data_IF_804855671383
#
_entry.id   IF_804855671383
#
_cell.length_a   1.000
_cell.length_b   1.000
_cell.length_c   1.000
_cell.angle_alpha   90.00
_cell.angle_beta   90.00
_cell.angle_gamma   90.00
#
_symmetry.space_group_name_H-M   'P 1'
#
loop_
_entity.id
_entity.type
_entity.pdbx_description
1 polymer ?
#
# COMPACT_ATOMS: atom_id res chain seq x y z
N UNK A 1 0.12 -53.75 27.87
CA UNK A 1 -0.04 -52.54 28.25
C UNK A 1 0.82 -51.31 27.86
N UNK A 2 0.06 -51.21 26.75
CA UNK A 2 1.43 -50.08 25.51
C UNK A 2 0.82 -48.39 25.86
N UNK A 3 2.51 -47.90 26.37
CA UNK A 3 2.26 -46.25 26.77
C UNK A 3 2.39 -45.54 25.69
N UNK A 4 1.03 -45.12 25.11
CA UNK A 4 1.16 -44.00 24.09
C UNK A 4 2.00 -42.74 24.28
N UNK A 5 2.98 -42.72 24.23
CA UNK A 5 3.80 -41.35 24.92
C UNK A 5 3.37 -40.33 23.76
N UNK A 6 2.34 -39.60 24.01
CA UNK A 6 1.81 -38.67 23.78
C UNK A 6 2.70 -37.52 23.65
N UNK A 7 3.83 -37.15 22.33
CA UNK A 7 4.28 -36.04 22.84
C UNK A 7 3.80 -34.62 22.68
N UNK A 8 3.94 -34.01 23.72
CA UNK A 8 3.87 -32.59 23.79
C UNK A 8 4.31 -31.63 22.68
N UNK A 9 3.23 -31.60 21.89
CA UNK A 9 3.63 -30.22 21.05
C UNK A 9 3.74 -29.18 22.11
N UNK A 10 5.01 -28.78 22.23
CA UNK A 10 5.11 -27.36 22.61
C UNK A 10 4.29 -26.55 22.05
N UNK A 11 2.95 -25.85 22.96
CA UNK A 11 2.39 -24.23 22.56
C UNK A 11 2.92 -23.64 21.52
N UNK A 12 2.63 -23.21 20.08
CA UNK A 12 3.25 -22.26 19.21
C UNK A 12 3.58 -21.36 19.44
N UNK A 13 2.76 -20.81 20.85
CA UNK A 13 3.06 -19.22 21.38
C UNK A 13 4.55 -19.43 22.42
N UNK A 14 4.34 -20.16 23.32
CA UNK A 14 5.69 -20.79 24.24
C UNK A 14 7.07 -20.89 23.61
N UNK A 15 7.04 -21.75 22.35
CA UNK A 15 7.88 -21.78 21.57
C UNK A 15 8.51 -20.40 20.69
N UNK A 16 7.81 -19.41 20.04
CA UNK A 16 8.05 -18.54 19.91
C UNK A 16 8.36 -17.52 20.70
N UNK A 17 8.22 -17.54 21.86
CA UNK A 17 8.50 -16.51 22.82
C UNK A 17 10.07 -17.09 23.48
N UNK A 18 10.32 -18.47 23.72
CA UNK A 18 11.26 -19.29 23.80
C UNK A 18 12.72 -18.73 22.39
N UNK A 19 11.88 -18.53 21.32
CA UNK A 19 13.11 -18.08 20.56
C UNK A 19 13.19 -17.09 20.31
N UNK A 20 12.03 -16.08 20.16
CA UNK A 20 12.31 -14.53 20.71
C UNK A 20 13.12 -14.19 21.63
N UNK A 21 13.47 -15.19 23.05
CA UNK A 21 14.43 -14.88 24.27
C UNK A 21 15.72 -15.00 23.98
N UNK A 22 15.74 -15.84 23.25
CA UNK A 22 17.14 -16.71 22.68
C UNK A 22 18.26 -15.61 21.72
N UNK A 23 16.64 -15.01 20.99
CA UNK A 23 17.07 -14.24 19.96
C UNK A 23 17.87 -12.93 20.39
N UNK A 24 16.99 -11.95 21.56
CA UNK A 24 17.53 -11.13 22.29
C UNK A 24 19.43 -11.46 23.25
N UNK A 25 19.12 -12.84 23.98
CA UNK A 25 20.12 -13.37 24.58
C UNK A 25 21.52 -13.05 23.78
N UNK A 26 21.29 -13.46 22.74
CA UNK A 26 22.09 -13.65 21.24
C UNK A 26 22.35 -12.14 20.46
N UNK A 27 21.98 -11.22 20.16
CA UNK A 27 21.87 -10.29 19.45
C UNK A 27 22.93 -9.71 19.79
N UNK A 28 24.14 -9.23 20.47
CA UNK A 28 25.24 -8.94 19.84
C UNK A 28 25.76 -9.97 18.69
N UNK A 29 26.15 -10.90 19.03
CA UNK A 29 26.32 -11.85 18.58
C UNK A 29 25.72 -12.33 16.90
N UNK A 30 24.57 -12.07 16.60
CA UNK A 30 23.54 -12.24 15.47
C UNK A 30 24.00 -10.35 14.65
N UNK A 31 23.87 -9.68 15.84
CA UNK A 31 24.75 -8.40 14.68
C UNK A 31 26.26 -8.25 14.27
N UNK A 32 26.88 -9.25 14.88
CA UNK A 32 28.46 -8.79 14.31
C UNK A 32 28.58 -10.13 13.46
N UNK A 33 27.98 -11.17 13.05
CA UNK A 33 28.07 -12.08 12.10
C UNK A 33 27.86 -11.47 10.90
N UNK A 34 26.17 -10.99 10.83
CA UNK A 34 25.34 -10.07 9.87
C UNK A 34 26.65 -8.90 9.37
N UNK A 35 26.75 -8.22 10.10
CA UNK A 35 27.47 -6.96 9.55
C UNK A 35 29.10 -7.16 9.11
N UNK A 36 29.58 -8.45 9.34
CA UNK A 36 30.94 -9.37 9.13
C UNK A 36 30.58 -9.17 7.41
N UNK A 37 29.70 -9.71 6.91
CA UNK A 37 29.19 -10.62 5.83
C UNK A 37 28.56 -9.20 4.80
N UNK A 38 27.54 -8.24 5.60
CA UNK A 38 27.00 -7.12 5.19
C UNK A 38 27.93 -6.38 3.84
N UNK A 39 29.03 -6.08 4.13
CA UNK A 39 29.82 -5.79 2.60
C UNK A 39 29.67 -6.33 1.33
N UNK A 40 28.75 -7.77 1.45
CA UNK A 40 28.27 -8.15 0.24
C UNK A 40 27.04 -8.42 0.05
N UNK A 41 26.32 -7.36 0.81
CA UNK A 41 25.11 -7.24 0.53
C UNK A 41 24.25 -6.18 0.18
N UNK A 42 25.13 -5.45 -0.51
CA UNK A 42 24.91 -3.96 -1.19
C UNK A 42 24.82 -2.84 0.09
N UNK A 43 25.85 -3.01 1.21
CA UNK A 43 25.52 -1.91 2.20
C UNK A 43 27.08 -1.28 2.31
N UNK A 44 28.15 -1.94 1.14
CA UNK A 44 29.54 -0.99 1.15
C UNK A 44 29.82 0.36 1.08
N UNK A 45 28.39 1.02 0.81
CA UNK A 45 28.59 2.70 0.71
C UNK A 45 28.39 3.42 2.38
N UNK A 46 28.13 1.93 3.28
CA UNK A 46 27.65 2.52 4.72
C UNK A 46 28.70 2.48 5.32
N UNK A 47 29.37 3.59 6.28
CA UNK A 47 29.83 3.07 7.65
C UNK A 47 29.69 2.02 8.45
N UNK A 48 30.74 1.63 9.21
CA UNK A 48 30.43 0.01 9.35
C UNK A 48 29.58 0.56 10.87
N UNK A 49 29.52 1.90 11.58
CA UNK A 49 28.34 1.90 12.59
C UNK A 49 27.07 1.71 11.95
N UNK A 50 26.76 2.67 11.05
CA UNK A 50 25.74 2.33 10.28
C UNK A 50 25.08 1.55 9.81
N UNK A 51 25.61 0.53 9.22
CA UNK A 51 25.47 -0.90 9.01
C UNK A 51 24.87 -1.22 10.51
N UNK A 52 25.82 -1.44 11.25
CA UNK A 52 25.56 -2.01 12.62
C UNK A 52 24.13 -1.63 13.59
N UNK A 53 24.10 -0.31 12.98
CA UNK A 53 22.97 0.04 13.99
C UNK A 53 21.73 -0.28 13.02
N UNK A 54 21.86 -0.16 11.36
CA UNK A 54 20.40 -1.08 10.94
C UNK A 54 20.39 -2.03 10.81
N UNK A 55 21.53 -3.41 11.15
CA UNK A 55 21.35 -4.04 11.34
C UNK A 55 20.68 -4.71 13.06
N UNK A 56 20.65 -4.05 13.77
CA UNK A 56 20.50 -4.21 14.92
C UNK A 56 18.68 -3.64 14.91
N UNK A 57 18.37 -2.53 14.29
CA UNK A 57 17.39 -1.95 14.13
C UNK A 57 16.09 -3.10 13.68
N UNK A 58 16.61 -3.75 12.18
CA UNK A 58 15.92 -4.86 11.86
C UNK A 58 15.58 -6.13 13.27
N UNK A 59 16.78 -6.53 13.46
CA UNK A 59 17.00 -7.72 14.35
C UNK A 59 16.21 -7.93 15.75
N UNK A 60 15.57 -6.46 16.50
CA UNK A 60 14.34 -6.12 16.99
C UNK A 60 13.00 -5.84 16.38
N UNK A 61 13.04 -5.98 15.37
CA UNK A 61 11.74 -5.98 14.78
C UNK A 61 11.52 -7.54 14.74
N UNK A 62 12.53 -8.22 13.74
CA UNK A 62 12.42 -9.76 13.60
C UNK A 62 12.42 -10.38 14.78
N UNK A 63 12.66 -9.81 15.70
CA UNK A 63 12.66 -10.58 17.50
C UNK A 63 11.32 -10.70 17.72
N UNK A 64 10.89 -9.00 17.86
CA UNK A 64 9.36 -8.96 17.84
C UNK A 64 8.20 -9.52 16.91
N UNK A 65 8.56 -9.88 15.53
CA UNK A 65 7.64 -10.50 15.02
C UNK A 65 7.95 -12.44 15.13
N UNK A 66 9.10 -12.37 15.71
CA UNK A 66 8.89 -13.86 16.19
C UNK A 66 7.51 -13.85 17.32
N UNK A 67 7.92 -13.04 18.24
CA UNK A 67 7.19 -12.87 19.48
C UNK A 67 5.40 -13.12 19.20
N UNK A 68 5.19 -12.01 18.71
CA UNK A 68 3.85 -12.04 18.58
C UNK A 68 3.26 -12.43 17.33
N UNK A 69 4.04 -12.74 16.38
CA UNK A 69 3.77 -13.95 15.00
C UNK A 69 3.31 -12.46 14.17
N UNK A 70 3.06 -11.34 14.47
CA UNK A 70 2.58 -9.86 13.80
C UNK A 70 3.45 -9.06 13.76
N UNK A 71 3.52 -8.05 12.87
CA UNK A 71 4.09 -6.58 13.30
C UNK A 71 3.19 -5.67 12.89
N UNK A 72 2.91 -4.80 14.19
CA UNK A 72 1.76 -3.50 13.83
C UNK A 72 2.60 -2.36 12.77
N UNK A 73 2.54 -1.85 11.93
CA UNK A 73 2.88 -0.93 11.36
C UNK A 73 3.22 0.64 11.83
N UNK A 74 2.45 0.59 13.27
CA UNK A 74 2.42 1.91 13.83
C UNK A 74 3.26 1.80 15.03
N UNK A 75 3.84 0.93 15.48
CA UNK A 75 4.71 0.67 16.46
C UNK A 75 6.19 1.46 16.36
N UNK A 76 6.70 2.15 16.92
CA UNK A 76 7.95 3.06 17.33
C UNK A 76 9.16 2.72 16.34
N UNK A 77 9.18 1.44 16.23
CA UNK A 77 10.67 0.52 16.19
C UNK A 77 10.56 0.72 14.96
N UNK A 78 9.55 0.83 14.11
CA UNK A 78 9.36 0.36 12.85
C UNK A 78 9.19 1.55 11.83
N UNK A 79 9.05 2.96 12.57
CA UNK A 79 8.83 4.47 12.20
C UNK A 79 10.44 4.91 12.27
N UNK A 80 11.18 4.49 13.62
CA UNK A 80 12.54 4.58 13.35
C UNK A 80 13.11 4.23 12.54
N UNK A 81 12.98 2.71 11.70
CA UNK A 81 13.46 2.46 11.00
C UNK A 81 13.54 2.70 9.71
N UNK A 82 12.48 3.05 9.53
CA UNK A 82 11.85 4.03 7.87
C UNK A 82 12.32 5.38 7.77
N UNK A 83 12.95 6.18 8.98
CA UNK A 83 13.39 6.93 9.40
C UNK A 83 14.83 6.87 8.97
N UNK A 84 15.75 5.53 9.34
CA UNK A 84 17.02 5.71 9.03
C UNK A 84 17.39 4.98 7.86
N UNK A 85 16.14 4.50 6.88
CA UNK A 85 16.05 4.28 5.69
C UNK A 85 15.86 5.35 5.08
N UNK A 86 15.01 6.22 5.23
CA UNK A 86 14.86 7.65 4.48
C UNK A 86 16.10 8.40 4.46
N UNK A 87 16.75 8.61 5.75
CA UNK A 87 18.00 9.12 5.65
C UNK A 87 19.46 8.48 5.32
N UNK A 88 19.96 7.42 4.94
CA UNK A 88 20.48 6.88 4.45
C UNK A 88 20.30 6.42 2.74
N UNK A 89 19.21 7.08 2.30
CA UNK A 89 18.66 7.07 0.75
C UNK A 89 19.29 5.20 0.17
N UNK A 90 18.78 4.32 1.64
CA UNK A 90 18.76 2.60 1.09
C UNK A 90 17.35 2.46 0.53
N UNK A 91 17.89 1.28 -0.64
CA UNK A 91 16.26 0.73 -1.41
C UNK A 91 16.03 -0.39 -0.77
N UNK A 92 15.06 -0.35 -1.28
CA UNK A 92 14.41 -1.88 -0.72
C UNK A 92 14.56 -3.06 -0.53
N UNK A 93 15.99 -3.03 -1.87
CA UNK A 93 16.93 -4.56 -1.85
C UNK A 93 17.98 -4.85 -0.99
N UNK A 94 18.07 -3.56 -0.41
CA UNK A 94 18.90 -3.81 0.97
C UNK A 94 18.94 -4.17 2.13
N UNK A 95 17.25 -3.56 2.47
CA UNK A 95 16.69 -4.31 3.40
C UNK A 95 15.90 -5.49 3.47
N UNK A 96 15.77 -6.24 2.15
CA UNK A 96 15.82 -7.84 2.24
C UNK A 96 16.96 -8.62 2.16
N UNK A 97 18.24 -8.18 1.95
CA UNK A 97 19.44 -8.27 1.96
C UNK A 97 19.87 -8.64 3.62
N UNK A 98 19.23 -7.41 4.23
CA UNK A 98 19.49 -7.46 5.79
C UNK A 98 18.60 -8.44 6.63
N UNK A 99 17.56 -8.52 5.99
CA UNK A 99 16.22 -9.75 7.03
C UNK A 99 17.25 -10.78 6.60
N UNK A 100 17.46 -11.44 5.03
CA UNK A 100 18.08 -12.88 4.66
C UNK A 100 19.88 -12.69 5.62
N UNK A 101 20.17 -11.70 5.48
CA UNK A 101 21.56 -12.10 6.63
C UNK A 101 21.63 -12.10 7.71
N UNK A 102 20.66 -12.05 8.35
CA UNK A 102 19.64 -12.00 9.72
C UNK A 102 19.24 -13.06 9.94
N UNK A 103 17.89 -13.58 9.38
CA UNK A 103 17.44 -14.74 9.05
C UNK A 103 18.47 -15.54 9.22
N UNK A 104 19.88 -15.90 8.48
CA UNK A 104 20.89 -16.62 8.39
C UNK A 104 21.87 -16.99 9.69
N UNK A 105 21.87 -15.62 10.37
CA UNK A 105 22.75 -15.63 11.53
C UNK A 105 21.90 -15.97 12.79
N UNK A 106 20.83 -15.55 13.10
CA UNK A 106 20.27 -15.86 14.08
C UNK A 106 20.08 -17.55 14.07
N UNK A 107 19.37 -18.13 12.57
CA UNK A 107 19.09 -19.58 12.68
C UNK A 107 20.57 -20.40 13.11
N UNK A 108 21.51 -19.50 12.75
CA UNK A 108 23.00 -20.45 12.99
C UNK A 108 23.23 -20.21 14.40
N UNK A 109 22.63 -19.24 15.17
CA UNK A 109 22.79 -18.69 16.71
C UNK A 109 21.97 -19.76 17.40
N UNK A 110 20.75 -20.00 17.20
CA UNK A 110 19.85 -20.87 17.33
C UNK A 110 19.83 -22.21 17.68
N UNK A 111 20.85 -22.93 16.48
CA UNK A 111 21.24 -24.28 16.39
C UNK A 111 22.36 -24.65 17.79
N UNK A 112 23.14 -23.36 17.41
CA UNK A 112 24.12 -23.80 18.41
C UNK A 112 23.11 -23.42 20.52
N UNK A 113 22.27 -23.03 20.45
CA UNK A 113 21.44 -22.84 21.71
C UNK A 113 21.12 -24.64 22.09
N UNK A 114 22.01 -24.77 23.00
CA UNK A 114 21.55 -25.91 23.93
C UNK A 114 20.07 -26.10 24.22
N UNK A 115 19.42 -24.75 24.63
CA UNK A 115 18.24 -24.85 25.15
C UNK A 115 16.90 -25.44 24.15
N UNK A 116 17.28 -25.37 22.72
CA UNK A 116 16.48 -26.32 21.91
C UNK A 116 16.55 -27.41 21.43
N UNK A 117 17.72 -28.38 22.39
CA UNK A 117 17.74 -29.02 21.93
C UNK A 117 17.49 -29.73 20.24
N UNK A 118 18.68 -30.25 19.65
CA UNK A 118 18.65 -30.35 17.99
C UNK A 118 17.83 -31.72 17.43
N UNK A 119 16.64 -31.88 17.84
CA UNK A 119 15.98 -32.95 17.35
C UNK A 119 14.61 -32.57 16.36
N UNK A 120 15.15 -33.33 15.44
CA UNK A 120 14.32 -33.21 14.43
C UNK A 120 12.92 -32.56 13.87
N UNK A 121 12.00 -32.99 15.09
CA UNK A 121 10.81 -32.23 15.21
C UNK A 121 10.85 -30.82 15.66
N UNK A 122 11.57 -29.80 16.51
CA UNK A 122 11.59 -28.98 16.73
C UNK A 122 12.04 -27.84 15.49
N UNK A 123 12.92 -28.29 14.83
CA UNK A 123 13.81 -27.45 14.28
C UNK A 123 13.00 -26.83 13.20
N UNK A 124 12.26 -27.39 12.25
CA UNK A 124 11.30 -26.90 10.90
C UNK A 124 10.24 -25.80 11.59
N UNK A 125 9.68 -25.79 13.07
CA UNK A 125 8.68 -25.24 13.42
C UNK A 125 9.12 -23.41 13.72
N UNK A 126 10.69 -23.52 14.17
CA UNK A 126 11.96 -23.02 14.77
C UNK A 126 11.94 -21.90 13.16
N UNK A 127 12.75 -22.99 12.38
CA UNK A 127 13.29 -21.92 11.12
C UNK A 127 11.91 -21.21 10.58
N UNK A 128 10.53 -22.13 10.52
CA UNK A 128 9.25 -21.13 9.76
C UNK A 128 9.26 -20.29 10.69
N UNK A 129 9.00 -20.04 11.99
CA UNK A 129 9.00 -18.75 12.58
C UNK A 129 9.91 -17.93 12.30
N UNK A 130 11.12 -18.01 12.63
CA UNK A 130 12.18 -16.63 11.82
C UNK A 130 11.60 -16.44 10.38
N UNK A 131 11.91 -17.20 9.41
CA UNK A 131 11.51 -17.08 8.55
C UNK A 131 10.23 -16.20 8.40
N UNK A 132 8.83 -16.69 8.72
CA UNK A 132 7.60 -15.72 8.99
C UNK A 132 7.86 -14.54 8.98
N UNK A 133 8.89 -14.56 10.23
CA UNK A 133 9.37 -12.90 11.00
C UNK A 133 9.85 -11.91 10.01
N UNK A 134 10.90 -12.61 9.64
CA UNK A 134 11.69 -11.85 8.38
C UNK A 134 10.56 -11.20 7.33
N UNK A 135 9.61 -12.12 6.91
CA UNK A 135 8.70 -11.85 5.71
C UNK A 135 7.76 -10.30 5.67
N UNK A 136 7.06 -10.71 7.45
CA UNK A 136 6.52 -10.08 7.88
C UNK A 136 6.67 -8.39 8.03
N UNK A 137 8.56 -8.52 8.42
CA UNK A 137 9.56 -7.27 8.62
C UNK A 137 9.59 -6.23 7.31
N UNK A 138 9.75 -7.37 6.22
CA UNK A 138 9.63 -6.69 4.74
C UNK A 138 8.50 -6.56 4.45
N UNK A 139 7.22 -6.97 4.75
CA UNK A 139 6.03 -7.03 3.88
C UNK A 139 5.57 -5.68 4.87
N UNK A 140 5.49 -5.74 6.11
CA UNK A 140 5.44 -3.96 6.82
C UNK A 140 6.30 -3.42 6.23
N UNK A 141 7.12 -3.08 6.09
CA UNK A 141 8.10 -2.17 5.86
C UNK A 141 7.46 -1.33 4.17
N UNK A 142 7.28 -2.14 3.25
CA UNK A 142 6.80 -2.04 2.02
C UNK A 142 5.68 -0.81 2.15
N UNK A 143 4.71 -1.52 3.21
CA UNK A 143 3.30 -1.00 3.39
C UNK A 143 3.67 0.31 4.24
N UNK A 144 4.69 0.72 5.04
CA UNK A 144 4.96 1.73 5.47
C UNK A 144 5.53 3.11 4.09
N UNK A 145 6.65 2.44 3.42
CA UNK A 145 7.10 3.06 2.82
C UNK A 145 6.13 3.32 1.68
N UNK A 146 5.13 2.70 0.96
CA UNK A 146 3.93 2.68 0.05
C UNK A 146 3.46 4.15 0.69
N UNK A 147 3.19 4.44 2.09
CA UNK A 147 2.37 5.26 2.62
C UNK A 147 3.28 6.64 2.42
N UNK A 148 4.23 6.47 2.86
CA UNK A 148 5.70 7.83 3.09
C UNK A 148 6.26 7.79 1.50
N UNK A 149 6.06 7.11 0.40
CA UNK A 149 6.93 7.34 -0.77
C UNK A 149 5.96 8.58 -1.68
N UNK A 150 5.74 9.58 -0.87
CA UNK A 150 5.48 10.77 -1.71
C UNK A 150 6.09 10.83 -3.06
N UNK A 151 5.77 9.72 -3.67
CA UNK A 151 5.98 9.57 -5.02
C UNK A 151 5.62 10.50 -5.89
N UNK A 152 5.68 11.09 -6.97
CA UNK A 152 5.46 11.72 -7.40
C UNK A 152 3.96 10.98 -8.52
N UNK A 153 4.42 9.74 -8.58
CA UNK A 153 3.53 8.67 -9.81
C UNK A 153 3.58 7.63 -8.89
N UNK A 154 2.74 6.76 -8.93
CA UNK A 154 2.06 5.35 -8.25
C UNK A 154 2.90 4.26 -9.05
N UNK A 155 3.49 3.18 -8.68
CA UNK A 155 3.97 2.55 -8.72
C UNK A 155 3.16 1.12 -9.73
N UNK A 156 2.14 1.26 -9.21
CA UNK A 156 1.05 0.01 -10.15
C UNK A 156 1.15 0.57 -11.65
N UNK A 157 0.45 1.84 -11.21
CA UNK A 157 -0.29 2.51 -12.89
C UNK A 157 0.75 3.63 -13.35
N UNK A 158 1.45 4.07 -13.18
CA UNK A 158 2.59 4.91 -13.41
C UNK A 158 1.92 6.51 -13.20
N UNK A 159 0.39 6.65 -12.53
CA UNK A 159 -0.17 7.62 -13.41
C UNK A 159 0.00 8.50 -11.72
N UNK A 160 -0.33 9.94 -11.87
CA UNK A 160 0.14 10.74 -10.12
C UNK A 160 -0.57 10.11 -8.88
N UNK A 161 0.17 10.76 -8.02
CA UNK A 161 -0.18 10.33 -6.59
C UNK A 161 -1.57 10.69 -6.54
N UNK A 162 -2.19 10.88 -4.71
CA UNK A 162 -3.07 11.45 -4.23
C UNK A 162 -2.72 12.70 -3.65
N UNK A 163 -1.61 12.96 -3.22
CA UNK A 163 -0.93 14.27 -3.01
C UNK A 163 -0.26 14.91 -3.95
N UNK A 164 -0.01 14.71 -4.86
CA UNK A 164 0.19 15.77 -6.48
C UNK A 164 -1.05 15.74 -7.03
N UNK A 165 -2.29 15.17 -6.61
CA UNK A 165 -4.05 15.36 -7.44
C UNK A 165 -3.99 16.43 -6.62
N UNK A 166 -3.94 16.61 -5.13
CA UNK A 166 -4.68 17.82 -4.20
C UNK A 166 -4.20 18.61 -3.96
N UNK A 167 -2.49 18.78 -4.47
CA UNK A 167 -1.75 20.20 -4.76
C UNK A 167 -2.15 20.70 -6.19
N UNK A 168 -2.24 19.88 -7.06
CA UNK A 168 -2.62 20.28 -8.58
C UNK A 168 -4.15 21.31 -8.54
N UNK A 169 -4.60 20.08 -7.43
CA UNK A 169 -6.38 20.71 -7.09
C UNK A 169 -6.12 22.05 -6.45
N UNK A 170 -5.51 22.01 -5.35
CA UNK A 170 -5.16 23.67 -4.35
C UNK A 170 -4.90 24.82 -5.79
N UNK A 171 -4.44 24.55 -6.90
CA UNK A 171 -3.55 25.70 -7.51
C UNK A 171 -4.90 25.53 -8.59
N UNK A 172 -5.50 24.79 -8.87
CA UNK A 172 -6.87 25.19 -9.83
C UNK A 172 -7.95 25.89 -9.50
N UNK A 173 -8.28 25.80 -7.68
CA UNK A 173 -9.35 27.00 -6.85
C UNK A 173 -8.68 27.91 -7.12
N UNK A 174 -7.33 27.78 -6.77
CA UNK A 174 -7.04 29.35 -6.60
C UNK A 174 -6.94 30.10 -8.03
N UNK A 175 -6.94 29.25 -9.13
CA UNK A 175 -7.10 29.84 -10.59
C UNK A 175 -8.61 30.31 -10.84
N UNK A 176 -9.63 29.21 -10.64
CA UNK A 176 -10.97 29.11 -10.80
C UNK A 176 -11.39 30.78 -10.34
N UNK A 177 -10.94 31.18 -9.13
CA UNK A 177 -11.33 32.26 -8.41
C UNK A 177 -10.85 33.42 -9.38
N UNK A 178 -9.46 33.35 -9.64
CA UNK A 178 -8.74 34.57 -9.78
C UNK A 178 -9.60 34.43 -11.30
N UNK A 179 -9.72 33.53 -12.23
CA UNK A 179 -10.23 33.97 -13.55
C UNK A 179 -11.62 33.73 -14.08
N UNK A 180 -12.53 33.65 -12.67
CA UNK A 180 -13.97 33.00 -12.92
C UNK A 180 -13.79 32.14 -13.98
N UNK A 181 -13.62 30.94 -14.24
CA UNK A 181 -13.15 29.70 -14.92
C UNK A 181 -14.05 28.27 -14.11
N UNK A 182 -14.90 27.49 -14.65
CA UNK A 182 -15.35 26.18 -14.16
C UNK A 182 -14.25 25.32 -14.36
N UNK A 183 -14.41 24.65 -13.35
CA UNK A 183 -13.19 23.36 -13.67
C UNK A 183 -14.48 21.98 -13.09
N UNK A 184 -13.64 20.95 -13.30
CA UNK A 184 -14.80 19.76 -12.61
C UNK A 184 -13.58 18.70 -12.27
N UNK A 185 -14.23 18.00 -11.16
CA UNK A 185 -13.47 16.99 -10.30
C UNK A 185 -13.90 15.88 -10.86
N UNK A 186 -13.61 14.56 -11.77
CA UNK A 186 -14.00 13.03 -11.70
C UNK A 186 -13.22 12.06 -10.96
N UNK A 187 -14.20 11.11 -9.97
CA UNK A 187 -14.07 9.96 -9.42
C UNK A 187 -14.50 8.73 -10.33
N UNK A 188 -12.96 8.19 -10.77
CA UNK A 188 -13.34 6.55 -11.25
C UNK A 188 -13.00 5.76 -10.16
N UNK A 189 -13.87 4.55 -10.00
CA UNK A 189 -13.61 3.88 -9.42
C UNK A 189 -14.34 2.26 -10.11
N UNK A 190 -13.30 1.38 -10.03
CA UNK A 190 -13.58 0.20 -10.19
C UNK A 190 -14.34 -1.05 -9.94
N UNK A 191 -15.43 -1.19 -10.70
CA UNK A 191 -16.63 -1.67 -10.59
C UNK A 191 -16.50 -3.13 -9.09
N UNK A 192 -16.78 -4.00 -8.07
CA UNK A 192 -16.86 -5.47 -8.06
C UNK A 192 -15.37 -5.83 -8.09
N UNK A 193 -14.47 -5.21 -7.96
CA UNK A 193 -12.77 -5.20 -7.83
C UNK A 193 -12.32 -6.69 -6.83
N UNK A 194 -12.78 -6.49 -5.33
CA UNK A 194 -13.24 -7.30 -4.25
C UNK A 194 -13.72 -8.63 -4.53
N UNK A 195 -14.11 -8.72 -6.08
CA UNK A 195 -15.31 -10.06 -6.26
C UNK A 195 -14.26 -10.70 -7.09
N UNK A 196 -13.70 -9.90 -8.02
CA UNK A 196 -12.77 -10.18 -9.12
C UNK A 196 -11.16 -10.50 -7.94
N UNK A 197 -10.85 -9.60 -7.04
CA UNK A 197 -9.80 -10.63 -6.22
C UNK A 197 -10.21 -11.98 -5.29
N UNK A 198 -10.84 -11.97 -5.41
CA UNK A 198 -11.44 -13.29 -4.12
C UNK A 198 -12.11 -14.19 -5.44
N UNK A 199 -12.11 -13.87 -6.74
CA UNK A 199 -12.10 -15.44 -7.98
C UNK A 199 -10.65 -15.63 -8.33
N UNK A 200 -10.32 -14.43 -8.61
CA UNK A 200 -9.37 -14.98 -9.43
C UNK A 200 -8.18 -14.55 -8.67
N UNK A 201 -7.57 -13.96 -7.25
CA UNK A 201 -6.53 -13.42 -6.91
C UNK A 201 -6.24 -12.18 -7.35
N UNK A 202 -5.00 -11.87 -6.20
CA UNK A 202 -4.88 -10.00 -6.24
C UNK A 202 -4.24 -9.48 -7.31
N UNK A 203 -3.53 -10.83 -7.76
CA UNK A 203 -3.17 -10.32 -9.22
C UNK A 203 -3.90 -10.12 -10.54
N UNK A 204 -5.17 -10.34 -10.61
CA UNK A 204 -6.04 -10.09 -11.34
C UNK A 204 -6.53 -8.90 -11.39
N UNK A 205 -6.55 -8.45 -9.68
CA UNK A 205 -6.95 -7.26 -10.02
C UNK A 205 -6.33 -6.32 -9.60
N UNK A 206 -4.39 -6.75 -9.90
CA UNK A 206 -3.66 -5.54 -9.99
C UNK A 206 -3.51 -5.21 -11.91
N UNK A 207 -4.11 -6.72 -12.55
CA UNK A 207 -3.67 -6.48 -14.16
C UNK A 207 -4.88 -5.19 -14.53
N UNK A 208 -6.33 -5.67 -13.36
CA UNK A 208 -7.26 -4.64 -13.65
C UNK A 208 -7.00 -2.99 -13.72
N UNK A 209 -6.67 -2.92 -12.71
CA UNK A 209 -6.17 -1.46 -11.89
C UNK A 209 -5.23 -1.23 -13.04
N UNK A 210 -4.33 -1.80 -13.67
CA UNK A 210 -2.95 -1.05 -14.92
C UNK A 210 -3.81 -1.08 -15.72
N UNK A 211 -4.31 -1.99 -16.11
CA UNK A 211 -5.76 -1.76 -17.47
C UNK A 211 -6.30 -0.85 -17.59
N UNK A 212 -7.03 -0.94 -16.55
CA UNK A 212 -8.18 0.93 -15.98
C UNK A 212 -7.67 1.99 -16.13
N UNK A 213 -5.95 2.27 -15.55
CA UNK A 213 -4.98 3.30 -15.79
C UNK A 213 -4.69 3.47 -16.97
N UNK A 214 -4.28 2.42 -17.46
CA UNK A 214 -3.68 2.94 -19.36
C UNK A 214 -4.95 3.46 -19.94
N UNK A 215 -6.21 2.99 -19.85
CA UNK A 215 -7.43 3.92 -20.52
C UNK A 215 -7.36 4.95 -20.13
N UNK A 216 -7.46 5.34 -19.16
CA UNK A 216 -7.84 6.60 -18.20
C UNK A 216 -6.80 6.94 -18.43
N UNK A 217 -5.53 7.41 -18.77
CA UNK A 217 -4.44 8.23 -18.87
C UNK A 217 -4.64 8.46 -20.87
N UNK A 218 -4.94 7.57 -21.19
CA UNK A 218 -4.72 7.55 -22.97
C UNK A 218 -6.15 8.59 -23.24
N UNK A 219 -7.13 8.77 -22.23
CA UNK A 219 -8.14 9.29 -23.09
C UNK A 219 -8.15 10.87 -22.45
N UNK A 220 -7.18 11.00 -21.18
CA UNK A 220 -7.18 12.79 -21.20
C UNK A 220 -6.24 13.27 -21.53
N UNK A 221 -6.34 14.62 -21.80
CA UNK A 221 -5.45 15.99 -22.41
C UNK A 221 -4.60 16.01 -21.39
N UNK A 222 -2.95 16.10 -22.07
CA UNK A 222 -2.07 16.49 -21.28
C UNK A 222 -2.30 17.68 -20.31
N UNK A 223 -3.54 18.58 -20.25
CA UNK A 223 -3.87 19.79 -19.85
C UNK A 223 -4.51 19.16 -18.41
N UNK A 224 -4.90 18.16 -18.50
CA UNK A 224 -6.16 17.09 -17.50
C UNK A 224 -5.02 16.25 -16.44
N UNK A 225 -5.40 16.48 -15.23
CA UNK A 225 -4.54 15.88 -14.43
C UNK A 225 -4.70 14.16 -13.72
N UNK A 226 -4.09 13.35 -14.05
CA UNK A 226 -4.93 11.91 -13.91
C UNK A 226 -3.50 11.18 -12.64
N UNK A 227 -4.76 10.93 -11.43
CA UNK A 227 -3.54 9.95 -10.34
C UNK A 227 -4.19 9.52 -9.75
N UNK A 228 -4.11 7.80 -9.24
CA UNK A 228 -4.80 7.36 -8.67
C UNK A 228 -4.99 7.25 -7.43
N UNK A 229 -6.26 8.06 -6.90
CA UNK A 229 -6.51 8.55 -5.99
C UNK A 229 -6.27 7.60 -4.55
N UNK A 230 -6.54 6.17 -4.53
CA UNK A 230 -6.57 5.35 -3.44
C UNK A 230 -6.89 4.06 -4.16
N UNK A 231 -6.51 2.57 -3.73
CA UNK A 231 -6.52 1.20 -4.20
C UNK A 231 -7.12 0.93 -6.00
N UNK A 232 -8.31 1.16 -5.61
CA UNK A 232 -8.92 0.68 -7.26
C UNK A 232 -9.61 2.24 -7.44
N UNK A 233 -9.49 3.42 -7.11
CA UNK A 233 -10.15 4.76 -7.56
C UNK A 233 -9.00 5.41 -8.00
N UNK A 234 -9.38 6.42 -9.21
CA UNK A 234 -8.51 7.47 -9.67
C UNK A 234 -9.09 8.71 -9.91
N UNK A 235 -8.63 9.81 -9.63
CA UNK A 235 -8.62 10.72 -9.73
C UNK A 235 -8.34 11.64 -10.85
N UNK A 236 -9.34 12.55 -11.48
CA UNK A 236 -9.23 13.15 -12.69
C UNK A 236 -9.74 14.95 -12.41
N UNK A 237 -8.52 15.40 -12.48
CA UNK A 237 -8.91 17.06 -12.11
C UNK A 237 -9.10 17.71 -14.17
N UNK A 238 -10.02 18.19 -14.23
CA UNK A 238 -10.33 18.89 -15.82
C UNK A 238 -10.66 20.49 -15.78
N UNK A 239 -9.46 20.89 -15.74
CA UNK A 239 -9.54 22.53 -15.92
C UNK A 239 -10.57 23.17 -17.21
N UNK A 240 -10.70 24.20 -16.59
CA UNK A 240 -11.62 25.24 -17.78
C UNK A 240 -13.08 24.12 -18.36
N UNK A 241 -13.92 23.54 -17.37
CA UNK A 241 -14.37 22.22 -18.37
C UNK A 241 -15.82 22.38 -17.59
N UNK A 242 -17.16 22.81 -18.50
CA UNK A 242 -18.18 22.85 -18.04
C UNK A 242 -18.80 21.83 -17.54
N UNK A 243 -20.04 21.83 -16.82
CA UNK A 243 -20.82 20.45 -16.62
C UNK A 243 -20.83 19.84 -17.75
N UNK A 244 -21.81 20.29 -19.19
CA UNK A 244 -21.97 19.35 -19.62
C UNK A 244 -21.00 18.88 -20.50
N UNK A 245 -19.91 19.13 -20.73
CA UNK A 245 -18.86 18.51 -21.10
C UNK A 245 -18.12 17.75 -19.98
N UNK A 246 -17.76 17.98 -18.71
CA UNK A 246 -17.05 16.70 -17.86
C UNK A 246 -18.32 15.61 -18.08
N UNK A 247 -19.56 15.82 -18.17
CA UNK A 247 -20.62 14.60 -17.73
C UNK A 247 -20.55 13.82 -19.21
N UNK A 248 -20.01 14.10 -20.05
CA UNK A 248 -20.31 13.71 -21.18
C UNK A 248 -18.78 12.91 -21.61
N UNK A 249 -17.77 13.87 -21.06
CA UNK A 249 -16.25 12.80 -20.72
C UNK A 249 -16.15 11.74 -20.30
N UNK A 250 -16.84 11.79 -18.71
CA UNK A 250 -17.53 11.09 -17.91
C UNK A 250 -17.89 9.24 -18.52
N UNK A 251 -18.83 9.80 -19.24
CA UNK A 251 -19.64 8.59 -19.94
C UNK A 251 -19.38 8.31 -21.28
N UNK A 252 -18.48 8.90 -21.69
CA UNK A 252 -17.61 8.05 -22.60
C UNK A 252 -16.46 7.40 -22.18
N UNK A 253 -15.71 7.89 -20.93
CA UNK A 253 -14.41 6.86 -20.50
C UNK A 253 -15.34 5.67 -19.98
N UNK A 254 -16.54 5.55 -19.11
CA UNK A 254 -17.62 4.54 -18.73
C UNK A 254 -17.79 3.32 -19.84
N UNK A 255 -18.00 3.86 -20.96
CA UNK A 255 -18.40 3.17 -22.33
C UNK A 255 -17.02 2.15 -22.92
N UNK A 256 -15.87 3.18 -22.83
CA UNK A 256 -14.54 3.03 -23.44
C UNK A 256 -13.89 1.66 -22.45
N UNK A 257 -14.13 1.89 -21.14
CA UNK A 257 -13.74 0.73 -19.68
C UNK A 257 -14.66 -0.41 -20.35
N UNK A 258 -16.14 -0.47 -20.39
CA UNK A 258 -16.96 -1.65 -20.53
C UNK A 258 -16.47 -1.82 -21.87
N UNK A 259 -16.34 -1.70 -23.11
CA UNK A 259 -16.46 -2.05 -24.15
C UNK A 259 -14.83 -2.71 -24.30
N UNK A 260 -13.51 -2.38 -24.09
CA UNK A 260 -12.46 -2.63 -24.52
C UNK A 260 -11.86 -3.28 -22.95
N UNK A 261 -12.51 -3.33 -22.00
CA UNK A 261 -11.66 -4.41 -20.89
C UNK A 261 -12.65 -5.66 -20.23
N UNK A 262 -12.00 -6.84 -20.81
CA UNK A 262 -12.92 -7.88 -20.69
C UNK A 262 -11.55 -8.72 -19.59
N UNK A 263 -12.18 -9.61 -18.77
CA UNK A 263 -11.74 -10.58 -17.92
C UNK A 263 -11.84 -11.70 -18.26
N UNK A 264 -11.47 -12.77 -18.61
CA UNK A 264 -11.41 -14.26 -18.97
C UNK A 264 -11.39 -15.14 -17.55
N UNK A 265 -12.74 -15.56 -17.43
CA UNK A 265 -12.07 -16.64 -16.37
C UNK A 265 -11.78 -18.59 -17.16
N UNK A 266 -10.51 -18.44 -16.91
CA UNK A 266 -10.05 -19.45 -16.94
C UNK A 266 -10.33 -20.73 -16.57
N UNK A 267 -11.40 -20.81 -15.70
CA UNK A 267 -12.13 -21.88 -15.31
C UNK A 267 -13.72 -22.68 -15.95
N UNK A 268 -14.03 -21.46 -16.82
CA UNK A 268 -15.47 -21.57 -17.48
C UNK A 268 -15.56 -20.69 -18.98
N UNK A 269 -13.67 -20.43 -19.45
CA UNK A 269 -13.54 -19.48 -20.56
C UNK A 269 -14.74 -18.60 -20.82
N UNK A 270 -15.56 -17.88 -20.02
CA UNK A 270 -16.83 -16.58 -19.95
C UNK A 270 -15.45 -15.46 -20.22
N UNK A 271 -15.98 -14.76 -20.90
CA UNK A 271 -15.60 -13.64 -20.77
C UNK A 271 -16.84 -12.45 -20.16
N UNK A 272 -15.98 -11.31 -19.17
CA UNK A 272 -16.88 -10.50 -18.48
C UNK A 272 -16.54 -9.33 -18.63
N UNK A 273 -17.33 -8.16 -18.54
CA UNK A 273 -16.94 -7.13 -19.22
C UNK A 273 -16.15 -6.16 -17.59
N UNK A 274 -15.22 -5.40 -17.68
CA UNK A 274 -14.46 -4.41 -16.35
C UNK A 274 -15.50 -3.24 -16.51
N UNK A 275 -16.64 -2.88 -15.77
CA UNK A 275 -17.34 -1.60 -15.68
C UNK A 275 -16.54 -0.89 -14.17
N UNK A 276 -16.53 0.80 -14.55
CA UNK A 276 -16.70 1.47 -13.41
C UNK A 276 -18.03 2.70 -13.09
N UNK A 277 -17.74 2.85 -12.10
CA UNK A 277 -18.69 4.07 -11.35
C UNK A 277 -18.11 4.75 -11.38
N UNK A 278 -18.51 6.39 -11.91
CA UNK A 278 -18.10 7.56 -11.53
C UNK A 278 -18.59 8.71 -11.25
N UNK A 279 -17.69 9.26 -10.27
CA UNK A 279 -18.75 10.58 -9.85
C UNK A 279 -18.02 11.82 -10.21
N UNK A 280 -18.50 12.65 -10.74
CA UNK A 280 -18.26 13.91 -11.44
C UNK A 280 -19.00 15.27 -10.31
N UNK A 281 -17.54 16.33 -9.99
CA UNK A 281 -18.16 17.44 -8.75
C UNK A 281 -17.69 18.50 -10.22
N UNK A 282 -18.43 19.45 -10.40
CA UNK A 282 -18.54 20.65 -11.22
C UNK A 282 -18.56 21.88 -10.13
N UNK A 283 -17.20 22.36 -10.37
CA UNK A 283 -17.29 23.67 -9.47
C UNK A 283 -17.17 25.03 -10.50
N UNK A 284 -18.36 25.20 -10.42
CA UNK A 284 -18.54 26.92 -11.55
C UNK A 284 -18.05 27.93 -10.68
N UNK A 285 -18.03 28.06 -9.27
CA UNK A 285 -17.54 29.39 -8.19
C UNK A 285 -17.12 28.17 -7.19
N UNK A 286 -15.55 28.41 -6.74
CA UNK A 286 -15.57 27.84 -5.40
C UNK A 286 -14.58 29.23 -4.81
N UNK A 287 -14.76 29.07 -3.90
CA UNK A 287 -13.93 30.00 -2.68
C UNK A 287 -12.78 29.41 -2.32
N UNK A 288 -11.90 29.96 -2.63
CA UNK A 288 -10.13 29.61 -2.49
C UNK A 288 -9.99 29.17 -1.29
N UNK A 289 -10.69 29.32 0.15
CA UNK A 289 -10.58 28.82 1.29
C UNK A 289 -11.05 27.32 0.95
N UNK A 290 -11.52 26.94 -0.02
CA UNK A 290 -12.43 25.62 -0.44
C UNK A 290 -11.49 24.52 -0.11
N UNK A 291 -11.18 23.56 0.87
CA UNK A 291 -10.25 22.55 0.45
C UNK A 291 -10.33 21.71 -0.16
N UNK A 292 -8.93 21.54 -0.94
CA UNK A 292 -9.33 20.39 -2.42
C UNK A 292 -10.07 19.07 -1.41
N UNK A 293 -9.44 18.68 -0.26
CA UNK A 293 -9.81 17.33 0.22
C UNK A 293 -11.44 17.45 -0.39
N UNK A 294 -11.86 18.49 0.28
CA UNK A 294 -13.42 18.48 0.57
C UNK A 294 -14.13 18.49 -1.24
N UNK A 295 -13.58 19.16 -2.12
CA UNK A 295 -13.93 18.86 -3.35
C UNK A 295 -13.73 17.38 -3.94
N UNK A 296 -12.56 16.85 -3.49
CA UNK A 296 -12.74 15.04 -3.94
C UNK A 296 -13.48 14.59 -3.31
N UNK A 297 -13.52 14.62 -1.81
CA UNK A 297 -14.85 13.60 -1.10
C UNK A 297 -15.86 13.79 -1.42
N UNK A 298 -16.39 14.91 -2.00
CA UNK A 298 -17.80 15.42 -3.00
C UNK A 298 -18.10 14.86 -4.22
N UNK A 299 -17.14 14.53 -4.98
CA UNK A 299 -16.79 13.45 -6.17
C UNK A 299 -16.85 12.04 -5.66
N UNK A 300 -15.93 11.89 -4.69
CA UNK A 300 -16.28 10.30 -4.10
C UNK A 300 -17.82 10.10 -3.77
N UNK A 301 -18.12 11.08 -3.13
CA UNK A 301 -19.77 10.95 -2.50
C UNK A 301 -20.53 10.27 -3.81
N UNK A 302 -20.27 11.09 -5.03
CA UNK A 302 -21.15 11.02 -6.02
C UNK A 302 -20.48 9.23 -6.54
N UNK A 303 -19.59 8.55 -6.57
CA UNK A 303 -19.28 7.43 -6.58
C UNK A 303 -20.46 6.21 -6.06
N UNK A 304 -20.40 6.90 -4.82
CA UNK A 304 -21.11 6.49 -3.71
C UNK A 304 -22.73 6.02 -4.41
N UNK A 305 -23.22 7.53 -5.08
CA UNK A 305 -24.66 7.31 -5.49
C UNK A 305 -24.64 6.44 -6.54
N UNK A 306 -23.19 6.36 -7.65
CA UNK A 306 -23.46 5.67 -9.04
C UNK A 306 -23.35 3.94 -8.65
N UNK A 307 -22.60 3.93 -7.64
CA UNK A 307 -22.50 2.43 -7.06
C UNK A 307 -23.67 2.01 -6.60
N UNK A 308 -24.54 2.77 -5.55
CA UNK A 308 -26.12 2.77 -5.39
C UNK A 308 -27.25 2.37 -6.38
N UNK A 309 -27.17 3.33 -6.95
CA UNK A 309 -27.79 3.16 -8.47
C UNK A 309 -27.84 2.14 -9.33
N UNK A 310 -27.00 1.24 -8.98
CA UNK A 310 -26.60 0.16 -9.64
C UNK A 310 -25.46 -0.48 -10.81
N UNK A 311 -24.26 0.75 -10.10
CA UNK A 311 -22.96 0.74 -11.07
C UNK A 311 -22.95 0.89 -12.19
N UNK A 312 -21.82 1.15 -13.13
CA UNK A 312 -21.27 1.21 -14.52
C UNK A 312 -22.53 2.19 -14.75
N UNK A 313 -22.04 3.45 -14.22
CA UNK A 313 -23.21 4.67 -14.32
C UNK A 313 -22.22 6.12 -13.95
N UNK A 314 -22.47 7.04 -14.26
CA UNK A 314 -21.97 8.19 -13.79
C UNK A 314 -22.90 8.88 -13.34
N UNK A 315 -22.74 9.86 -11.93
CA UNK A 315 -23.44 10.14 -11.28
C UNK A 315 -22.83 11.95 -11.07
N UNK A 316 -23.55 13.25 -10.84
CA UNK A 316 -23.04 14.32 -11.51
C UNK A 316 -23.73 15.11 -10.34
N UNK A 317 -23.03 15.82 -9.27
CA UNK A 317 -23.14 16.87 -8.65
C UNK A 317 -22.29 18.45 -8.81
N UNK A 318 -23.02 19.55 -8.37
CA UNK A 318 -22.53 20.68 -8.31
C UNK A 318 -21.79 20.91 -6.83
N UNK A 319 -20.22 21.77 -7.38
CA UNK A 319 -19.72 21.66 -5.75
C UNK A 319 -20.45 22.54 -4.66
N UNK A 320 -20.84 22.08 -3.47
CA UNK A 320 -21.45 22.61 -2.46
C UNK A 320 -20.61 23.54 -1.52
N UNK A 321 -21.22 24.63 -1.05
CA UNK A 321 -20.12 25.50 -0.23
C UNK A 321 -20.34 25.13 0.85
N UNK A 322 -20.63 23.67 1.65
CA UNK A 322 -20.70 23.71 2.72
C UNK A 322 -19.32 23.30 3.50
N UNK A 323 -19.31 24.79 4.74
CA UNK A 323 -18.25 24.66 5.65
C UNK A 323 -19.11 22.83 6.60
N UNK A 324 -17.77 22.17 6.89
CA UNK A 324 -18.02 20.76 7.68
C UNK A 324 -18.52 21.50 9.00
N UNK A 325 -19.83 21.02 9.55
CA UNK A 325 -20.22 21.33 10.67
C UNK A 325 -18.92 21.01 11.80
N UNK A 326 -18.02 21.79 12.66
CA UNK A 326 -17.37 21.58 13.61
C UNK A 326 -18.69 21.96 14.52
N UNK A 327 -18.70 20.38 15.71
CA UNK A 327 -19.12 20.96 16.64
C UNK A 327 -18.87 21.95 17.42
N UNK A 328 -19.74 23.27 17.47
CA UNK A 328 -19.01 24.33 18.81
C UNK A 328 -18.62 22.92 20.20
N UNK A 329 -17.51 22.90 21.05
CA UNK A 329 -17.29 22.90 22.02
C UNK A 329 -17.73 24.03 22.52
N UNK A 330 -19.08 24.10 23.31
CA UNK A 330 -18.96 24.88 24.34
C UNK A 330 -18.19 24.56 25.79
#
# INVERSE_FOLDING_TARGET
>A
MSRTDTYDVADPAELRARVAHSLEARAEAIVDDAVAISAFAGMESLAVADRTRLVRSVLQLLTHAVREATLDSRTTDITDLSQVFLETTLDIRTLFNVAYLLERSALGELVVDESFGTTSETWPAISQAVRRASFEVCATFCEIRDRHSSGITDSLTTLHTREVFLAALDKEIQRSERFSHAFAVMVIDIDRLCEINSAHGYGAGDFVIQRVGIVVRNYFRETDWVARAAGDAFAILLPETPRADAQQLANRVRIVVEERLHLRDYRSDDQFPVTVSIGVLVAESVDRSTPAEALLAQAEQAVGSAKQAGRNRVACVAASAERPDHPLVD
#
